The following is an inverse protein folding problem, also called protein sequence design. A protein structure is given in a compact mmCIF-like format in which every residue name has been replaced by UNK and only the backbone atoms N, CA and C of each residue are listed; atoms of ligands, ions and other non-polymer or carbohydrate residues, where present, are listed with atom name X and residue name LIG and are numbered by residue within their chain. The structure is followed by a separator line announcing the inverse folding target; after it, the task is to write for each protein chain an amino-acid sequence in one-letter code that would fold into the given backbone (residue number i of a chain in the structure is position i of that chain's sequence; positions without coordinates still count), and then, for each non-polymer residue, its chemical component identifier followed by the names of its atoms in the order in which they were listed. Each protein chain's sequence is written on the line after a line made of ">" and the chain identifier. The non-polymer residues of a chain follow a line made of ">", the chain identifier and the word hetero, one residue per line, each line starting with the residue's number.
data_IF_144935752051
#
_entry.id   IF_144935752051
#
_cell.length_a   1.000
_cell.length_b   1.000
_cell.length_c   1.000
_cell.angle_alpha   90.00
_cell.angle_beta   90.00
_cell.angle_gamma   90.00
#
_symmetry.space_group_name_H-M   'P 1'
#
loop_
_entity.id
_entity.type
_entity.pdbx_description
1 polymer ?
#
# COMPACT_ATOMS: atom_id res chain seq x y z
N UNK A 1 17.58 -58.28 -21.24
CA UNK A 1 18.10 -57.22 -20.13
C UNK A 1 17.89 -56.10 -21.20
N UNK A 2 19.06 -55.81 -22.15
CA UNK A 2 18.01 -54.66 -22.86
C UNK A 2 17.43 -53.69 -23.26
N UNK A 3 16.31 -54.30 -23.58
CA UNK A 3 14.88 -53.71 -23.56
C UNK A 3 14.16 -53.41 -21.70
N UNK A 4 14.54 -54.27 -21.05
CA UNK A 4 14.30 -53.96 -19.42
C UNK A 4 14.84 -52.17 -19.09
N UNK A 5 16.16 -52.20 -19.17
CA UNK A 5 17.00 -51.38 -19.02
C UNK A 5 16.32 -50.56 -20.27
N UNK A 6 16.06 -50.26 -20.70
CA UNK A 6 15.56 -49.35 -22.08
C UNK A 6 14.54 -48.80 -21.24
N UNK A 7 13.54 -49.68 -21.27
CA UNK A 7 12.07 -49.47 -20.26
C UNK A 7 12.00 -48.65 -19.24
N UNK A 8 13.34 -48.91 -18.12
CA UNK A 8 13.58 -48.06 -16.96
C UNK A 8 14.21 -46.86 -17.24
N UNK A 9 15.20 -47.05 -18.08
CA UNK A 9 15.47 -45.58 -18.29
C UNK A 9 13.97 -44.47 -18.89
N UNK A 10 13.25 -45.07 -19.65
CA UNK A 10 12.07 -43.84 -20.48
C UNK A 10 11.35 -43.71 -19.37
N UNK A 11 11.48 -44.59 -18.00
CA UNK A 11 10.36 -44.40 -17.51
C UNK A 11 10.99 -43.31 -16.49
N UNK A 12 12.09 -43.13 -15.95
CA UNK A 12 12.54 -42.09 -15.33
C UNK A 12 12.84 -40.90 -16.05
N UNK A 13 13.15 -40.61 -17.31
CA UNK A 13 13.04 -39.89 -18.06
C UNK A 13 11.24 -39.63 -18.29
N UNK A 14 10.50 -39.73 -18.44
CA UNK A 14 9.09 -39.41 -18.36
C UNK A 14 9.03 -39.06 -17.01
N UNK A 15 9.09 -39.63 -15.88
CA UNK A 15 8.82 -38.90 -14.24
C UNK A 15 9.54 -37.46 -14.28
N UNK A 16 11.15 -37.37 -14.49
CA UNK A 16 11.58 -36.52 -14.57
C UNK A 16 11.07 -35.03 -15.73
N UNK A 17 10.95 -35.39 -16.77
CA UNK A 17 10.22 -34.73 -17.70
C UNK A 17 8.55 -33.90 -16.82
N UNK A 18 8.15 -35.02 -16.16
CA UNK A 18 6.41 -34.71 -15.59
C UNK A 18 7.29 -33.63 -14.40
N UNK A 19 7.87 -33.71 -13.75
CA UNK A 19 8.13 -33.00 -12.23
C UNK A 19 8.45 -31.73 -12.94
N UNK A 20 9.93 -31.52 -13.60
CA UNK A 20 9.93 -30.80 -14.29
C UNK A 20 9.21 -29.76 -14.50
N UNK A 21 8.24 -29.97 -15.35
CA UNK A 21 7.02 -29.23 -16.00
C UNK A 21 6.10 -29.01 -14.71
N UNK A 22 5.71 -29.60 -13.75
CA UNK A 22 4.82 -29.58 -12.58
C UNK A 22 5.78 -28.64 -11.75
N UNK A 23 6.73 -28.20 -11.63
CA UNK A 23 8.12 -27.33 -11.34
C UNK A 23 7.73 -25.89 -11.96
N UNK A 24 8.02 -26.52 -13.22
CA UNK A 24 7.69 -24.89 -14.08
C UNK A 24 6.10 -24.03 -14.13
N UNK A 25 5.11 -25.02 -14.23
CA UNK A 25 3.47 -24.32 -13.89
C UNK A 25 3.60 -24.17 -12.48
N UNK A 26 4.21 -24.96 -11.88
CA UNK A 26 4.12 -24.32 -10.18
C UNK A 26 5.09 -22.96 -10.01
N UNK A 27 6.17 -22.94 -10.75
CA UNK A 27 7.05 -21.61 -10.69
C UNK A 27 6.15 -20.54 -11.46
N UNK A 28 5.49 -20.90 -12.58
CA UNK A 28 4.76 -20.27 -13.50
C UNK A 28 3.47 -19.55 -12.77
N UNK A 29 2.56 -20.07 -12.20
CA UNK A 29 1.46 -19.80 -11.07
C UNK A 29 1.79 -19.32 -9.98
N UNK A 30 2.91 -19.16 -9.56
CA UNK A 30 3.63 -18.48 -8.35
C UNK A 30 3.00 -16.71 -8.23
N UNK A 31 3.55 -16.37 -10.17
CA UNK A 31 3.59 -15.41 -9.86
C UNK A 31 2.24 -14.32 -10.05
N UNK A 32 1.03 -15.14 -11.19
CA UNK A 32 -0.03 -14.21 -11.16
C UNK A 32 -0.82 -14.38 -9.81
N UNK A 33 -0.58 -15.62 -8.68
CA UNK A 33 -1.70 -15.37 -7.39
C UNK A 33 -1.00 -14.24 -6.30
N UNK A 34 0.11 -14.13 -6.26
CA UNK A 34 0.39 -13.39 -5.88
C UNK A 34 0.35 -11.08 -6.23
N UNK A 35 0.43 -11.05 -7.52
CA UNK A 35 -0.40 -9.94 -7.99
C UNK A 35 -1.81 -9.71 -7.58
N UNK A 36 -2.48 -11.41 -7.82
CA UNK A 36 -3.96 -10.86 -7.55
C UNK A 36 -4.26 -10.72 -6.12
N UNK A 37 -4.00 -10.92 -4.92
CA UNK A 37 -3.96 -11.06 -3.87
C UNK A 37 -3.23 -9.55 -3.35
N UNK A 38 -2.38 -8.95 -4.08
CA UNK A 38 -2.10 -7.82 -3.57
C UNK A 38 -3.36 -6.53 -4.07
N UNK A 39 -3.70 -7.08 -5.30
CA UNK A 39 -4.89 -6.34 -5.89
C UNK A 39 -5.63 -6.67 -4.98
N UNK A 40 -6.54 -6.97 -4.72
CA UNK A 40 -7.38 -7.67 -3.75
C UNK A 40 -7.59 -6.72 -2.50
N UNK A 41 -6.12 -7.17 -2.22
CA UNK A 41 -5.77 -6.10 -0.80
C UNK A 41 -5.96 -4.81 -1.11
N UNK A 42 -5.19 -3.96 -2.13
CA UNK A 42 -5.57 -3.01 -2.35
C UNK A 42 -6.69 -2.15 -2.61
N UNK A 43 -7.54 -3.20 -3.29
CA UNK A 43 -9.25 -2.79 -3.36
C UNK A 43 -9.90 -2.28 -1.93
N UNK A 44 -9.82 -3.81 -1.52
CA UNK A 44 -10.19 -3.01 0.05
C UNK A 44 -9.69 -2.03 1.10
N UNK A 45 -8.67 -1.54 0.37
CA UNK A 45 -8.06 -0.81 1.26
C UNK A 45 -8.25 1.06 0.51
N UNK A 46 -9.13 0.94 -1.06
CA UNK A 46 -9.79 1.69 -1.41
C UNK A 46 -11.39 1.61 -1.03
N UNK A 47 -11.91 0.42 -1.21
CA UNK A 47 -13.51 0.70 -0.64
C UNK A 47 -13.26 1.53 1.13
N UNK A 48 -11.96 1.03 1.54
CA UNK A 48 -12.50 1.50 2.85
C UNK A 48 -12.52 3.39 2.94
N UNK A 49 -11.57 3.74 2.15
CA UNK A 49 -11.07 5.14 1.25
C UNK A 49 -12.79 5.65 1.21
N UNK A 50 -13.35 4.89 0.14
CA UNK A 50 -14.59 5.60 -0.55
C UNK A 50 -15.85 5.30 0.86
N UNK A 51 -15.48 4.59 1.75
CA UNK A 51 -16.55 4.03 2.88
C UNK A 51 -16.33 5.51 3.65
N UNK A 52 -14.95 6.44 3.83
CA UNK A 52 -14.88 7.47 4.61
C UNK A 52 -15.96 8.53 3.58
N UNK A 53 -15.36 8.41 2.50
CA UNK A 53 -15.97 9.65 1.37
C UNK A 53 -17.77 9.54 1.74
N UNK A 54 -18.37 8.25 2.05
CA UNK A 54 -19.82 8.14 2.00
C UNK A 54 -19.78 8.76 3.52
N UNK A 55 -18.75 8.79 4.45
CA UNK A 55 -19.26 8.93 6.17
C UNK A 55 -18.97 10.79 5.84
N UNK A 56 -17.79 11.38 5.06
CA UNK A 56 -17.51 12.97 4.98
C UNK A 56 -18.90 13.53 4.77
N UNK A 57 -19.80 12.85 3.75
CA UNK A 57 -20.67 13.49 2.61
C UNK A 57 -21.83 13.10 3.70
N UNK A 58 -22.05 12.28 4.77
CA UNK A 58 -23.04 12.21 5.70
C UNK A 58 -22.89 12.97 6.91
N UNK A 59 -21.73 14.01 7.15
CA UNK A 59 -21.30 15.09 8.38
C UNK A 59 -20.61 14.65 9.48
N UNK A 60 -20.35 13.28 9.30
CA UNK A 60 -19.51 12.28 10.00
C UNK A 60 -18.00 12.62 9.72
N UNK A 61 -17.25 13.86 10.13
CA UNK A 61 -15.94 14.23 10.15
C UNK A 61 -15.29 13.22 10.71
N UNK A 62 -15.46 13.11 11.93
CA UNK A 62 -14.37 11.99 13.02
C UNK A 62 -14.26 10.51 12.14
N UNK A 63 -15.73 10.12 12.30
CA UNK A 63 -15.57 8.57 11.58
C UNK A 63 -15.30 8.35 10.25
N UNK A 64 -15.13 9.56 9.04
CA UNK A 64 -14.27 9.71 7.71
C UNK A 64 -13.17 9.98 8.25
N UNK A 65 -12.40 10.50 8.96
CA UNK A 65 -11.05 10.54 9.56
C UNK A 65 -10.57 9.84 9.76
N UNK A 66 -11.48 9.06 10.56
CA UNK A 66 -10.82 7.66 10.98
C UNK A 66 -10.64 6.15 9.94
N UNK A 67 -11.74 6.39 9.02
CA UNK A 67 -11.67 5.36 7.67
C UNK A 67 -10.77 5.93 6.91
N UNK A 68 -10.29 6.90 6.54
CA UNK A 68 -9.53 7.57 5.49
C UNK A 68 -7.91 7.34 6.12
N UNK A 69 -7.66 7.06 7.68
CA UNK A 69 -6.35 6.97 8.32
C UNK A 69 -6.38 5.32 7.73
N UNK A 70 -7.74 4.46 7.90
CA UNK A 70 -7.45 2.74 7.94
C UNK A 70 -7.30 2.34 6.57
N UNK A 71 -7.64 3.46 5.52
CA UNK A 71 -7.33 3.11 4.54
C UNK A 71 -5.62 3.24 3.76
N UNK A 72 -4.64 3.38 4.44
CA UNK A 72 -3.35 3.49 4.55
C UNK A 72 -2.79 2.20 4.31
N UNK A 73 -2.52 2.06 2.78
CA UNK A 73 -1.86 0.87 1.95
C UNK A 73 -0.46 0.99 2.48
N UNK A 74 0.35 -0.06 3.52
CA UNK A 74 1.70 0.01 3.96
C UNK A 74 2.58 -1.41 3.33
N UNK A 75 2.35 -2.19 2.90
CA UNK A 75 2.91 -3.16 2.29
C UNK A 75 3.95 -2.50 1.07
N UNK A 76 5.18 -3.06 1.30
CA UNK A 76 6.14 -3.14 0.26
C UNK A 76 5.11 -3.79 -1.16
N UNK A 77 5.54 -3.15 -2.46
CA UNK A 77 5.01 -3.59 -3.86
C UNK A 77 6.05 -4.67 -4.18
N UNK A 78 5.33 -5.84 -5.05
CA UNK A 78 6.41 -6.34 -5.66
C UNK A 78 6.68 -5.95 -6.90
N UNK A 79 6.44 -5.32 -7.51
CA UNK A 79 6.49 -4.75 -8.92
C UNK A 79 6.30 -3.39 -9.33
N UNK A 80 7.05 -2.38 -10.14
CA UNK A 80 6.49 -1.27 -10.74
C UNK A 80 5.23 -0.60 -10.32
N UNK A 81 4.23 -1.30 -11.58
CA UNK A 81 3.26 -1.24 -11.66
C UNK A 81 2.13 -1.22 -9.81
N UNK A 82 2.37 -2.14 -9.73
CA UNK A 82 1.52 -2.02 -8.35
C UNK A 82 1.71 -0.75 -7.27
N UNK A 83 3.26 -0.61 -7.31
CA UNK A 83 3.94 0.63 -6.95
C UNK A 83 3.24 2.06 -7.17
N UNK A 84 3.05 2.04 -8.63
CA UNK A 84 2.47 3.37 -8.78
C UNK A 84 1.08 3.59 -8.28
N UNK A 85 0.16 1.95 -8.46
CA UNK A 85 -1.43 2.22 -8.20
C UNK A 85 -1.34 2.60 -6.56
N UNK A 86 -0.56 1.85 -5.74
CA UNK A 86 -0.29 2.68 -4.17
C UNK A 86 0.14 4.06 -4.13
N UNK A 87 0.87 4.26 -5.21
CA UNK A 87 1.20 5.94 -4.61
C UNK A 87 -0.03 6.83 -5.42
N UNK A 88 -0.93 6.62 -6.38
CA UNK A 88 -1.88 7.32 -6.92
C UNK A 88 -2.97 6.67 -5.51
N UNK A 89 -3.22 5.64 -4.97
CA UNK A 89 -4.09 5.05 -3.67
C UNK A 89 -3.83 6.38 -2.70
N UNK A 90 -2.64 6.56 -2.64
CA UNK A 90 -1.99 7.35 -1.78
C UNK A 90 -1.93 9.40 -1.51
N UNK A 91 -1.58 9.49 -3.10
CA UNK A 91 -2.20 10.85 -3.62
C UNK A 91 -3.77 11.25 -3.16
N UNK A 92 -4.53 10.06 -3.57
CA UNK A 92 -6.23 10.07 -3.30
C UNK A 92 -6.62 10.13 -1.91
N UNK A 93 -5.90 9.55 -1.22
CA UNK A 93 -5.97 9.55 0.50
C UNK A 93 -5.43 11.45 0.99
N UNK A 94 -4.63 11.79 0.20
CA UNK A 94 -4.00 12.87 0.72
C UNK A 94 -5.09 13.90 0.53
N UNK A 95 -6.03 14.02 -1.17
CA UNK A 95 -6.71 14.84 -1.97
C UNK A 95 -8.00 14.90 -0.67
N UNK A 96 -8.69 13.15 -0.09
CA UNK A 96 -9.67 13.17 0.65
C UNK A 96 -9.58 14.50 2.12
N UNK A 97 -8.09 14.33 2.78
CA UNK A 97 -7.85 14.72 4.11
C UNK A 97 -7.47 16.22 3.60
N UNK A 98 -7.59 16.63 2.70
CA UNK A 98 -7.61 18.23 2.26
C UNK A 98 -9.10 18.41 1.89
N UNK A 99 -9.80 17.64 1.52
CA UNK A 99 -11.47 17.84 1.29
C UNK A 99 -12.32 17.62 2.33
N UNK A 100 -11.58 17.32 3.59
CA UNK A 100 -12.04 17.50 4.65
C UNK A 100 -11.44 18.19 5.41
N UNK A 101 -10.80 18.59 5.08
CA UNK A 101 -10.14 19.97 5.93
C UNK A 101 -10.81 20.93 5.27
N UNK A 102 -10.78 21.67 4.05
CA UNK A 102 -11.20 22.80 3.33
C UNK A 102 -12.86 22.76 3.02
N UNK A 103 -13.50 21.48 3.75
CA UNK A 103 -14.88 21.72 4.07
C UNK A 103 -15.55 22.24 4.88
N UNK A 104 -14.65 23.04 6.05
CA UNK A 104 -15.05 23.44 6.89
C UNK A 104 -14.15 25.22 7.18
N UNK A 105 -13.83 25.77 6.34
CA UNK A 105 -12.95 26.85 6.15
C UNK A 105 -13.05 28.04 6.82
N UNK A 106 -12.76 28.22 7.73
CA UNK A 106 -12.43 29.92 7.94
C UNK A 106 -10.51 30.55 8.55
N UNK A 107 -9.59 29.32 8.52
CA UNK A 107 -8.77 29.19 9.39
C UNK A 107 -7.84 28.09 8.80
N UNK A 108 -6.43 28.38 7.63
CA UNK A 108 -5.83 27.81 7.95
C UNK A 108 -5.44 26.28 8.89
N UNK A 109 -5.85 25.30 8.54
CA UNK A 109 -5.37 23.79 8.93
C UNK A 109 -3.92 24.07 8.66
N UNK A 110 -3.13 24.34 10.07
CA UNK A 110 -1.86 24.34 9.79
C UNK A 110 -0.98 23.36 9.02
N UNK A 111 -0.63 24.02 8.02
CA UNK A 111 0.01 23.29 6.62
C UNK A 111 0.86 22.24 6.70
N UNK A 112 1.79 22.10 8.28
CA UNK A 112 2.65 21.50 8.84
C UNK A 112 2.05 19.61 8.65
N UNK A 113 0.99 19.67 9.41
CA UNK A 113 1.19 18.30 9.12
C UNK A 113 0.41 17.92 8.09
N UNK A 114 -0.52 18.40 6.91
CA UNK A 114 -0.50 17.94 6.09
C UNK A 114 1.05 17.95 5.20
N UNK A 115 1.37 19.15 5.14
CA UNK A 115 2.89 19.11 4.58
C UNK A 115 3.96 17.57 5.05
N UNK A 116 3.91 17.59 6.58
CA UNK A 116 4.60 16.68 6.87
C UNK A 116 3.89 15.42 5.85
N UNK A 117 2.52 14.74 6.27
CA UNK A 117 1.89 13.72 5.35
C UNK A 117 2.38 13.69 3.69
N UNK A 118 2.32 14.90 3.89
CA UNK A 118 2.92 15.02 2.07
C UNK A 118 4.40 14.35 1.68
N UNK A 119 5.06 14.84 2.42
CA UNK A 119 6.37 14.49 2.41
C UNK A 119 6.75 13.19 2.95
N UNK A 120 6.40 12.66 3.82
CA UNK A 120 6.49 11.28 4.09
C UNK A 120 5.72 10.25 2.99
N UNK A 121 4.48 10.61 2.35
CA UNK A 121 4.27 9.75 0.89
C UNK A 121 4.98 9.97 -0.16
N UNK A 122 5.16 11.37 -0.45
CA UNK A 122 6.74 11.19 -0.89
C UNK A 122 7.99 10.56 -0.90
N UNK A 123 8.77 10.84 -0.31
CA UNK A 123 9.68 9.45 0.71
C UNK A 123 9.41 7.89 0.96
N UNK A 124 8.13 7.93 0.90
CA UNK A 124 7.27 6.52 0.74
C UNK A 124 7.33 6.09 -0.45
N UNK A 125 7.21 6.65 -1.78
CA UNK A 125 7.51 6.28 -3.04
C UNK A 125 8.81 6.14 -4.03
N UNK A 126 9.66 6.91 -2.93
CA UNK A 126 10.91 6.93 -3.58
C UNK A 126 11.87 5.69 -2.91
N UNK A 127 11.62 5.94 -1.69
CA UNK A 127 11.76 3.81 -0.98
C UNK A 127 11.00 3.06 -1.23
N UNK A 128 9.93 2.84 -1.87
CA UNK A 128 8.97 1.55 -2.89
C UNK A 128 10.10 1.90 -4.19
N UNK A 129 10.25 2.64 -4.96
CA UNK A 129 11.28 2.24 -5.99
C UNK A 129 12.97 1.84 -5.83
N UNK A 130 13.41 2.07 -4.63
CA UNK A 130 14.56 1.89 -4.14
C UNK A 130 14.42 0.56 -3.68
N UNK A 131 13.48 -0.11 -3.06
CA UNK A 131 13.14 -1.51 -2.77
C UNK A 131 13.74 -2.53 -3.98
N UNK A 132 12.46 -1.76 -5.39
CA UNK A 132 12.23 -2.64 -6.11
C UNK A 132 13.43 -3.03 -7.06
N UNK A 133 14.26 -2.11 -6.62
CA UNK A 133 15.79 -1.50 -7.78
C UNK A 133 16.18 -3.30 -6.80
N UNK A 134 16.53 -2.67 -5.60
CA UNK A 134 16.91 -3.87 -4.80
C UNK A 134 16.96 -5.05 -4.86
N UNK A 135 15.20 -5.40 -5.39
CA UNK A 135 14.62 -6.93 -5.34
C UNK A 135 15.43 -7.47 -6.76
N UNK A 136 15.35 -6.45 -7.84
CA UNK A 136 15.81 -7.10 -9.09
C UNK A 136 17.13 -7.33 -9.17
N UNK A 137 18.15 -6.77 -8.63
CA UNK A 137 19.74 -7.23 -8.25
C UNK A 137 19.74 -7.80 -7.22
N UNK A 138 18.67 -8.86 -6.93
CA UNK A 138 19.06 -9.72 -5.47
C UNK A 138 19.94 -9.63 -4.69
N UNK A 139 19.43 -8.16 -4.13
CA UNK A 139 20.48 -7.53 -2.87
C UNK A 139 19.85 -7.64 -1.36
N UNK A 140 19.92 -8.98 -1.04
CA UNK A 140 19.51 -9.50 0.47
C UNK A 140 19.70 -8.42 1.59
N UNK A 141 20.93 -8.16 0.94
CA UNK A 141 21.45 -6.90 2.33
C UNK A 141 20.56 -5.77 2.54
N UNK A 142 20.88 -4.96 1.56
CA UNK A 142 20.07 -3.68 0.61
C UNK A 142 18.18 -3.85 1.20
N UNK A 143 17.81 -4.98 0.76
CA UNK A 143 16.02 -5.41 0.69
C UNK A 143 16.01 -4.91 2.06
N UNK A 144 16.38 -6.09 2.85
CA UNK A 144 16.11 -5.83 4.66
C UNK A 144 16.44 -4.40 4.86
N UNK A 145 17.69 -3.86 4.78
CA UNK A 145 17.62 -2.27 5.15
C UNK A 145 16.30 -1.34 4.79
N UNK A 146 16.08 -1.53 3.54
CA UNK A 146 15.15 -0.80 2.95
C UNK A 146 13.87 -1.10 3.45
N UNK A 147 13.46 -2.39 3.89
CA UNK A 147 12.46 -3.05 4.66
C UNK A 147 12.13 -2.43 5.81
N UNK A 148 13.47 -2.20 6.46
CA UNK A 148 12.98 -1.52 8.37
C UNK A 148 12.97 -0.01 8.14
N UNK A 149 13.57 0.43 6.87
CA UNK A 149 13.14 2.29 6.76
C UNK A 149 11.67 2.32 6.06
N UNK A 150 11.35 1.49 5.44
CA UNK A 150 10.21 1.29 5.11
C UNK A 150 9.10 1.13 6.47
N UNK A 151 9.14 0.34 7.31
CA UNK A 151 8.60 0.55 8.71
C UNK A 151 8.84 1.26 9.58
N UNK A 152 9.96 1.91 9.12
CA UNK A 152 9.87 3.27 10.39
C UNK A 152 9.24 4.39 10.15
N UNK A 153 9.28 4.60 8.51
CA UNK A 153 8.40 5.42 7.88
C UNK A 153 6.94 5.26 7.70
N UNK A 154 6.59 4.00 7.77
CA UNK A 154 4.67 3.60 7.60
C UNK A 154 4.25 3.84 9.22
N UNK A 155 5.33 3.83 10.37
CA UNK A 155 5.02 4.31 11.45
C UNK A 155 5.16 5.81 11.54
N UNK A 156 5.59 6.94 11.08
CA UNK A 156 5.71 7.98 11.19
C UNK A 156 4.56 8.76 9.80
N UNK A 157 4.24 7.67 9.31
CA UNK A 157 3.19 8.13 8.36
C UNK A 157 1.87 7.86 9.16
N UNK A 158 1.75 7.27 9.72
CA UNK A 158 0.27 6.75 10.75
C UNK A 158 0.57 7.74 12.19
N UNK A 159 1.45 8.20 12.71
CA UNK A 159 1.35 9.40 13.30
C UNK A 159 1.17 10.55 13.01
N UNK A 160 1.96 10.97 11.52
CA UNK A 160 1.32 12.03 10.72
C UNK A 160 0.21 12.63 10.84
N UNK A 161 -0.92 11.29 10.19
CA UNK A 161 -2.09 11.13 9.74
C UNK A 161 -3.16 11.54 11.20
N UNK A 162 -2.69 10.53 12.26
CA UNK A 162 -3.03 10.54 13.21
C UNK A 162 -3.53 12.56 13.84
N UNK A 163 -1.67 13.00 13.89
CA UNK A 163 -2.51 14.13 14.40
C UNK A 163 -2.89 14.83 13.09
N UNK A 164 -3.07 15.02 12.19
CA UNK A 164 -3.41 15.82 10.58
C UNK A 164 -5.07 15.35 11.14
N UNK A 165 -5.84 14.53 11.10
CA UNK A 165 -6.90 14.49 11.69
C UNK A 165 -7.69 14.95 12.96
N UNK A 166 -6.94 15.00 14.07
CA UNK A 166 -7.05 15.69 15.50
C UNK A 166 -6.63 17.20 15.06
N UNK A 167 -5.87 17.64 14.19
CA UNK A 167 -5.59 19.08 14.28
C UNK A 167 -7.10 19.55 13.25
N UNK A 168 -7.47 19.24 11.82
CA UNK A 168 -8.73 19.26 11.46
C UNK A 168 -10.03 18.69 12.55
N UNK A 169 -10.06 18.23 12.79
CA UNK A 169 -11.33 17.93 13.93
C UNK A 169 -11.49 19.26 15.22
N UNK A 170 -10.19 19.70 15.44
CA UNK A 170 -10.03 20.85 16.45
C UNK A 170 -10.14 22.02 15.84
N UNK A 171 -9.79 21.98 14.32
CA UNK A 171 -10.64 23.14 13.39
C UNK A 171 -11.85 23.60 13.51
N UNK A 172 -12.98 22.69 13.48
CA UNK A 172 -14.54 22.33 13.48
C UNK A 172 -14.69 22.73 14.64
N UNK A 173 -14.26 22.07 15.95
CA UNK A 173 -14.64 22.50 16.68
C UNK A 173 -14.82 23.85 17.56
N UNK A 174 -13.70 24.37 16.77
CA UNK A 174 -13.56 25.94 17.21
C UNK A 174 -14.66 27.02 16.38
N UNK A 175 -14.61 26.59 15.41
CA UNK A 175 -15.83 27.35 14.05
C UNK A 175 -17.75 27.06 14.69
N UNK A 176 -17.82 25.93 15.36
CA UNK A 176 -19.25 25.29 16.54
C UNK A 176 -18.51 26.16 17.12
N UNK A 177 -17.92 26.44 17.85
CA UNK A 177 -18.07 27.18 18.96
C UNK A 177 -18.25 28.90 19.01
N UNK A 178 -17.83 28.89 17.41
CA UNK A 178 -18.06 30.69 17.36
C UNK A 178 -18.95 30.97 15.85
N UNK A 179 -19.80 30.46 15.91
CA UNK A 179 -20.89 30.66 15.05
C UNK A 179 -20.56 32.23 14.62
N UNK A 180 -19.96 33.04 14.10
CA UNK A 180 -20.22 34.36 13.09
C UNK A 180 -21.44 34.32 12.47
#
# INVERSE_FOLDING_TARGET
>A
MLQVAIGVVLILLSVGLVLYLLGLLLGAARLPLGALVERRRLQWYEARAAHGDRLLEAGALEAALAAFRSALYLYPANNRAFANAVANHHTGLLSRFIVAADSYHGQRVRLISLAKADRLFHERRALQARYLIARANRSRRRQRELERVLRANARELRMALVALAAEIQAARERETSYPH
#
